data_IF_358032432212
#
_entry.id   IF_358032432212
#
_cell.length_a   1.000
_cell.length_b   1.000
_cell.length_c   1.000
_cell.angle_alpha   90.00
_cell.angle_beta   90.00
_cell.angle_gamma   90.00
#
_symmetry.space_group_name_H-M   'P 1'
#
loop_
_entity.id
_entity.type
_entity.pdbx_description
1 polymer ?
#
# COMPACT_ATOMS: atom_id res chain seq x y z
N UNK A 1 14.25 12.65 3.19
CA UNK A 1 14.59 10.88 3.77
C UNK A 1 13.70 10.80 4.99
N UNK A 2 13.88 11.66 6.39
CA UNK A 2 13.40 11.90 7.24
C UNK A 2 12.06 11.69 7.90
N UNK A 3 11.53 12.57 6.79
CA UNK A 3 9.86 13.49 7.08
C UNK A 3 8.78 11.96 6.54
N UNK A 4 9.47 11.30 5.83
CA UNK A 4 8.61 10.36 5.31
C UNK A 4 8.61 9.20 6.06
N UNK A 5 9.43 8.89 6.74
CA UNK A 5 9.77 7.72 7.42
C UNK A 5 9.04 7.82 8.93
N UNK A 6 9.04 9.17 9.50
CA UNK A 6 8.64 9.59 10.64
C UNK A 6 7.14 9.50 10.49
N UNK A 7 6.24 10.06 8.98
CA UNK A 7 5.30 9.99 8.62
C UNK A 7 4.70 8.51 8.75
N UNK A 8 5.81 7.74 8.06
CA UNK A 8 5.17 6.06 8.07
C UNK A 8 4.61 5.46 9.34
N UNK A 9 5.60 5.52 10.25
CA UNK A 9 5.72 5.46 11.84
C UNK A 9 4.76 6.03 12.11
N UNK A 10 4.01 7.04 12.16
CA UNK A 10 2.65 7.99 12.90
C UNK A 10 1.57 7.53 12.35
N UNK A 11 1.42 6.97 11.24
CA UNK A 11 0.59 6.32 10.64
C UNK A 11 0.37 4.73 10.79
N UNK A 12 1.10 4.43 10.83
CA UNK A 12 1.38 2.71 11.42
C UNK A 12 0.16 2.10 12.19
N UNK A 13 0.00 2.61 13.49
CA UNK A 13 -1.36 2.24 14.31
C UNK A 13 -2.82 2.76 13.45
N UNK A 14 -2.84 3.31 12.75
CA UNK A 14 -4.58 3.88 11.92
C UNK A 14 -4.57 2.93 10.93
N UNK A 15 -3.39 2.52 10.26
CA UNK A 15 -3.38 1.65 8.92
C UNK A 15 -3.77 0.19 9.51
N UNK A 16 -2.86 0.12 10.70
CA UNK A 16 -3.11 -1.71 11.57
C UNK A 16 -4.28 -1.71 11.57
N UNK A 17 -5.05 -0.69 12.14
CA UNK A 17 -6.73 -1.10 12.85
C UNK A 17 -7.57 -1.32 11.22
N UNK A 18 -7.45 0.20 10.43
CA UNK A 18 -8.32 -0.12 9.09
C UNK A 18 -7.97 -0.87 8.18
N UNK A 19 -6.61 -2.45 7.80
CA UNK A 19 -6.24 -3.06 7.60
C UNK A 19 -6.68 -4.24 7.88
N UNK A 20 -7.11 -4.39 9.53
CA UNK A 20 -7.33 -5.67 9.89
C UNK A 20 -8.91 -5.80 9.51
N UNK A 21 -9.43 -4.12 9.92
CA UNK A 21 -11.12 -4.18 9.80
C UNK A 21 -11.37 -4.56 7.95
N UNK A 22 -10.38 -4.03 7.11
CA UNK A 22 -10.66 -4.31 5.67
C UNK A 22 -11.93 -5.26 5.27
N UNK A 23 -11.00 -6.45 5.61
CA UNK A 23 -11.72 -8.08 5.28
C UNK A 23 -13.27 -8.15 5.69
N UNK A 24 -13.04 -7.21 6.87
CA UNK A 24 -15.04 -8.08 7.64
C UNK A 24 -15.44 -6.82 7.35
N UNK A 25 -15.09 -5.74 7.40
CA UNK A 25 -16.09 -4.79 6.30
C UNK A 25 -17.01 -5.15 5.31
N UNK A 26 -15.48 -5.25 4.11
CA UNK A 26 -16.15 -5.80 2.86
C UNK A 26 -16.87 -6.53 3.05
N UNK A 27 -16.61 -7.88 3.94
CA UNK A 27 -17.70 -8.69 3.61
C UNK A 27 -19.09 -8.69 4.29
N UNK A 28 -19.22 -7.65 5.17
CA UNK A 28 -20.10 -7.28 5.81
C UNK A 28 -21.26 -6.22 5.26
N UNK A 29 -20.32 -5.82 4.65
CA UNK A 29 -21.07 -4.38 3.70
C UNK A 29 -21.62 -4.80 2.53
N UNK A 30 -21.15 -5.73 1.73
CA UNK A 30 -21.79 -6.21 0.73
C UNK A 30 -23.46 -7.60 1.32
N UNK A 31 -22.95 -8.20 2.38
CA UNK A 31 -24.24 -8.83 2.77
C UNK A 31 -25.35 -7.96 3.29
N UNK A 32 -25.08 -7.20 4.00
CA UNK A 32 -26.23 -5.77 4.29
C UNK A 32 -26.09 -4.56 3.23
N UNK A 33 -26.02 -4.87 2.21
CA UNK A 33 -26.09 -3.55 1.23
C UNK A 33 -27.21 -2.81 1.02
N UNK A 34 -28.32 -3.28 1.41
CA UNK A 34 -29.65 -3.11 0.72
C UNK A 34 -30.21 -2.48 2.47
N UNK A 35 -29.74 -3.24 3.16
CA UNK A 35 -30.37 -2.70 5.00
C UNK A 35 -29.64 -2.02 5.76
N UNK A 36 -28.58 -1.40 5.28
CA UNK A 36 -27.53 -0.48 6.25
C UNK A 36 -26.47 -0.25 5.01
N UNK A 37 -27.02 0.87 4.29
CA UNK A 37 -26.01 1.17 3.00
C UNK A 37 -25.09 2.17 3.98
N UNK A 38 -24.99 3.24 5.00
CA UNK A 38 -23.75 3.58 5.80
C UNK A 38 -22.67 2.63 5.92
N UNK A 39 -22.79 1.36 6.07
CA UNK A 39 -21.71 0.29 6.04
C UNK A 39 -20.51 0.28 4.75
N UNK A 40 -21.12 0.49 3.81
CA UNK A 40 -20.28 0.73 2.98
C UNK A 40 -19.62 2.18 2.56
N UNK A 41 -19.75 3.12 2.81
CA UNK A 41 -18.97 4.23 3.47
C UNK A 41 -18.03 4.08 4.28
N UNK A 42 -18.50 3.63 5.69
CA UNK A 42 -17.44 2.67 6.47
C UNK A 42 -16.47 2.02 5.31
N UNK A 43 -16.91 1.17 5.27
CA UNK A 43 -15.60 0.13 4.17
C UNK A 43 -15.08 1.20 3.14
N UNK A 44 -15.24 2.30 2.55
CA UNK A 44 -14.81 3.35 1.59
C UNK A 44 -13.88 3.81 2.57
N UNK A 45 -14.54 4.36 3.24
CA UNK A 45 -13.25 5.16 4.61
C UNK A 45 -11.74 4.08 4.86
N UNK A 46 -12.44 3.18 5.26
CA UNK A 46 -11.28 2.51 5.87
C UNK A 46 -10.19 2.19 4.39
N UNK A 47 -11.09 1.60 3.31
CA UNK A 47 -10.12 1.99 2.10
C UNK A 47 -9.17 2.62 2.01
N UNK A 48 -10.34 3.86 1.85
CA UNK A 48 -9.16 5.18 1.41
C UNK A 48 -7.77 5.49 2.06
N UNK A 49 -8.16 5.13 3.78
CA UNK A 49 -6.60 5.16 4.62
C UNK A 49 -5.71 4.17 4.43
N UNK A 50 -6.47 2.91 3.69
CA UNK A 50 -5.01 1.86 3.22
C UNK A 50 -4.61 2.76 2.03
N UNK A 51 -5.11 3.14 1.06
CA UNK A 51 -4.83 3.33 0.18
C UNK A 51 -3.60 4.38 0.20
N UNK A 52 -4.30 5.29 0.53
CA UNK A 52 -3.84 6.60 0.61
C UNK A 52 -2.32 6.39 1.66
N UNK A 53 -2.12 5.37 2.16
CA UNK A 53 -0.66 5.19 2.99
C UNK A 53 0.14 4.38 2.02
N UNK A 54 -0.32 3.67 1.35
CA UNK A 54 0.40 2.54 0.46
C UNK A 54 0.80 3.93 -0.88
N UNK A 55 0.06 4.78 -1.23
CA UNK A 55 0.71 5.58 -2.07
C UNK A 55 1.68 6.54 -1.33
N UNK A 56 1.59 7.08 -0.33
CA UNK A 56 2.16 8.02 0.56
C UNK A 56 3.30 7.03 1.00
N UNK A 57 3.75 6.06 1.48
CA UNK A 57 5.11 5.07 1.67
C UNK A 57 5.45 4.44 0.54
N UNK A 58 5.06 4.63 -0.81
CA UNK A 58 5.62 4.62 -2.32
C UNK A 58 6.82 4.87 -2.28
N UNK A 59 7.44 6.21 -2.00
CA UNK A 59 8.79 6.70 -2.32
C UNK A 59 9.66 6.63 -1.67
N UNK A 60 9.29 5.70 0.07
CA UNK A 60 10.43 5.36 0.84
C UNK A 60 10.84 3.79 0.53
N UNK A 61 10.20 3.17 -0.76
CA UNK A 61 10.56 1.73 -0.76
C UNK A 61 11.47 2.37 -1.87
N UNK A 62 10.93 2.50 -3.04
CA UNK A 62 12.27 3.23 -3.75
C UNK A 62 13.51 4.16 -3.00
N UNK A 63 13.39 4.47 -2.53
CA UNK A 63 14.49 5.13 -1.60
C UNK A 63 15.52 4.16 -0.90
N UNK A 64 14.55 2.94 -0.16
CA UNK A 64 15.45 1.64 0.25
C UNK A 64 15.76 1.12 -0.43
N UNK A 65 15.69 0.72 -1.72
CA UNK A 65 15.87 -0.17 -2.90
C UNK A 65 16.91 0.82 -3.19
N UNK A 66 17.34 2.22 -3.54
CA UNK A 66 18.43 2.83 -3.72
C UNK A 66 19.48 2.75 -2.79
N UNK A 67 19.29 3.24 -1.82
CA UNK A 67 20.07 3.45 -0.15
C UNK A 67 20.63 1.75 -0.42
N UNK A 68 20.52 0.58 -0.29
CA UNK A 68 20.91 -0.63 -0.64
C UNK A 68 21.85 -0.88 -2.10
N UNK A 69 21.33 -0.42 -2.82
CA UNK A 69 22.23 -0.49 -3.87
C UNK A 69 23.91 0.53 -3.72
N UNK A 70 23.72 1.55 -3.04
CA UNK A 70 24.93 2.05 -3.12
C UNK A 70 25.82 1.39 -1.92
N UNK A 71 25.00 0.95 -0.43
CA UNK A 71 26.08 0.03 0.01
C UNK A 71 26.62 -0.95 -0.61
N UNK A 72 25.79 -1.70 -1.47
CA UNK A 72 26.32 -3.11 -2.21
C UNK A 72 27.55 -2.36 -2.73
N UNK A 73 27.83 -1.30 -3.12
CA UNK A 73 28.65 -0.54 -4.33
C UNK A 73 30.06 -0.29 -3.08
N UNK A 74 29.49 0.48 -2.19
CA UNK A 74 30.99 0.83 -0.94
C UNK A 74 31.19 -0.20 -0.31
N UNK A 75 30.51 -1.08 -0.10
CA UNK A 75 31.06 -2.25 0.42
C UNK A 75 31.75 -3.80 -0.77
N UNK A 76 31.56 -3.87 -1.97
CA UNK A 76 32.40 -4.13 -2.39
C UNK A 76 31.73 -5.42 -2.53
N UNK A 77 30.41 -5.81 -1.67
CA UNK A 77 30.46 -7.65 -1.40
C UNK A 77 29.40 -8.02 -2.49
N UNK A 78 29.32 -7.59 -3.73
CA UNK A 78 28.77 -7.88 -5.08
C UNK A 78 29.28 -7.41 -6.17
N UNK A 79 29.85 -7.74 -7.35
CA UNK A 79 30.76 -7.36 -8.59
C UNK A 79 30.30 -7.84 -9.50
N UNK A 80 30.31 -7.53 -10.33
CA UNK A 80 29.91 -7.40 -12.05
C UNK A 80 27.80 -8.48 -12.14
N UNK A 81 28.33 -9.33 -12.66
CA UNK A 81 26.81 -10.07 -12.73
C UNK A 81 25.88 -10.00 -11.50
N UNK A 82 26.43 -10.36 -10.03
CA UNK A 82 26.07 -10.36 -9.00
C UNK A 82 25.37 -8.98 -8.75
N UNK A 83 25.79 -7.94 -8.91
CA UNK A 83 25.39 -6.41 -8.98
C UNK A 83 24.16 -6.03 -9.64
N UNK A 84 24.23 -6.58 -10.96
CA UNK A 84 23.24 -6.68 -11.92
C UNK A 84 22.03 -7.49 -11.00
N UNK A 85 22.35 -8.85 -11.00
CA UNK A 85 21.40 -9.32 -10.29
C UNK A 85 20.51 -8.90 -9.00
N UNK A 86 21.43 -8.00 -7.80
CA UNK A 86 20.73 -7.32 -7.01
C UNK A 86 20.27 -5.98 -6.91
N UNK A 87 20.61 -5.36 -8.66
CA UNK A 87 19.72 -4.06 -8.99
C UNK A 87 18.33 -4.55 -9.62
N UNK A 88 18.12 -5.85 -10.28
CA UNK A 88 16.79 -6.58 -10.96
C UNK A 88 16.23 -7.04 -9.67
N UNK A 89 17.08 -7.49 -8.13
CA UNK A 89 15.99 -7.59 -7.34
C UNK A 89 15.20 -7.08 -6.26
N UNK A 90 16.20 -5.64 -6.31
CA UNK A 90 15.54 -4.76 -5.71
C UNK A 90 14.91 -3.57 -6.01
N UNK A 91 14.91 -3.59 -7.51
CA UNK A 91 13.44 -2.99 -8.47
C UNK A 91 12.49 -3.75 -8.59
N UNK A 92 12.57 -5.30 -8.67
CA UNK A 92 11.53 -5.74 -8.45
C UNK A 92 10.52 -6.10 -7.16
N UNK A 93 11.52 -5.84 -5.84
CA UNK A 93 10.87 -5.74 -4.55
C UNK A 93 10.41 -4.83 -4.18
N UNK A 94 10.63 -3.44 -5.05
CA UNK A 94 9.73 -2.10 -4.72
C UNK A 94 8.69 -2.04 -5.40
N UNK A 95 8.32 -2.58 -6.87
CA UNK A 95 7.69 -2.80 -7.58
C UNK A 95 6.31 -3.62 -7.10
N UNK A 96 6.61 -4.61 -6.30
CA UNK A 96 5.40 -5.61 -5.14
C UNK A 96 4.43 -3.83 -4.51
N UNK A 97 5.21 -3.38 -3.70
CA UNK A 97 4.10 -2.18 -3.55
C UNK A 97 4.10 -1.26 -4.07
N UNK A 98 4.34 -1.14 -5.58
CA UNK A 98 3.53 -0.86 -6.26
C UNK A 98 2.36 -1.15 -7.00
N UNK A 99 2.53 -2.32 -6.82
CA UNK A 99 1.43 -3.41 -7.17
C UNK A 99 0.35 -3.36 -6.19
N UNK A 100 0.67 -3.50 -5.59
CA UNK A 100 -0.29 -3.12 -3.90
C UNK A 100 -0.78 -2.05 -3.78
N UNK A 101 -0.01 -0.88 -4.33
CA UNK A 101 -0.88 0.71 -4.42
C UNK A 101 -1.95 0.39 -5.54
N UNK A 102 -1.69 0.28 -6.64
CA UNK A 102 -2.63 -0.43 -7.83
C UNK A 102 -4.04 -1.09 -7.08
N UNK A 103 -3.14 -2.32 -6.53
CA UNK A 103 -4.56 -2.96 -6.44
C UNK A 103 -5.68 -2.67 -5.22
N UNK A 104 -5.20 -1.85 -4.49
CA UNK A 104 -6.18 -1.03 -3.12
C UNK A 104 -6.96 0.31 -4.35
N UNK A 105 -5.93 1.08 -5.00
CA UNK A 105 -6.57 1.80 -5.71
C UNK A 105 -8.17 1.22 -6.66
N UNK A 106 -7.74 0.52 -7.43
CA UNK A 106 -8.77 -0.44 -8.28
C UNK A 106 -9.82 -0.67 -7.62
N UNK A 107 -9.82 -1.37 -5.92
CA UNK A 107 -10.55 -2.01 -4.98
C UNK A 107 -11.45 -1.00 -4.59
N UNK A 108 -10.60 0.54 -3.93
CA UNK A 108 -11.62 1.41 -3.41
C UNK A 108 -12.15 2.39 -4.56
N UNK A 109 -11.84 2.30 -6.16
CA UNK A 109 -12.80 2.91 -7.42
C UNK A 109 -14.10 2.06 -7.00
N UNK A 110 -13.68 0.71 -7.63
CA UNK A 110 -14.92 -0.25 -7.88
C UNK A 110 -16.01 -0.21 -6.19
N UNK A 111 -15.50 0.02 -4.75
CA UNK A 111 -16.43 0.33 -3.96
C UNK A 111 -16.87 1.55 -4.15
N UNK A 112 -16.44 2.42 -4.38
CA UNK A 112 -17.19 3.78 -4.71
C UNK A 112 -18.27 3.43 -6.00
N UNK A 113 -17.66 2.89 -7.10
CA UNK A 113 -18.88 3.45 -7.84
C UNK A 113 -19.67 2.61 -7.93
N UNK A 114 -19.86 1.06 -6.95
CA UNK A 114 -20.56 -0.06 -6.77
C UNK A 114 -21.40 1.14 -5.37
N UNK A 115 -21.05 2.03 -4.66
CA UNK A 115 -22.25 2.61 -3.99
C UNK A 115 -22.88 4.03 -4.47
N UNK A 116 -22.12 4.40 -5.57
CA UNK A 116 -23.14 5.51 -6.19
C UNK A 116 -24.01 4.47 -7.15
N UNK A 117 -23.87 3.53 -7.45
CA UNK A 117 -24.84 2.91 -8.31
C UNK A 117 -25.88 2.49 -7.41
N UNK A 118 -25.70 1.77 -5.90
CA UNK A 118 -26.91 1.68 -5.50
C UNK A 118 -27.75 2.86 -5.00
N UNK A 119 -27.70 3.79 -5.21
CA UNK A 119 -28.63 4.91 -4.65
C UNK A 119 -29.10 4.87 -6.11
#
# INVERSE_FOLDING_TARGET
AYSLLQMRSALVPVVQVAAQAQQWLLLIAFMLLNTMPALMLITIIAFSITTLFSFITLPVEFDASKRALVWLDETGVTRGAEYDGAKDALWWAAMTYVSAALSSLVMLVYLVLRYVSSD
#
